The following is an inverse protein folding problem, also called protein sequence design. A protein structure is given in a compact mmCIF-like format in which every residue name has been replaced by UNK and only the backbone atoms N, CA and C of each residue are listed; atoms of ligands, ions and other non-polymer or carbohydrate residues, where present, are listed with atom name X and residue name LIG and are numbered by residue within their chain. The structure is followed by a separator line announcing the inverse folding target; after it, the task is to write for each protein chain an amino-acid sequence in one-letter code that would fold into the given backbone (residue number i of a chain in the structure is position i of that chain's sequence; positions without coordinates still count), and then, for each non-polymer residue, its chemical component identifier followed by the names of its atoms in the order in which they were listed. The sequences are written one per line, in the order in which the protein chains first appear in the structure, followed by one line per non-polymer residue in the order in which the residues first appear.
data_IF_859196546516
#
_entry.id   IF_859196546516
#
_cell.length_a   1.000
_cell.length_b   1.000
_cell.length_c   1.000
_cell.angle_alpha   90.00
_cell.angle_beta   90.00
_cell.angle_gamma   90.00
#
_symmetry.space_group_name_H-M   'P 1'
#
loop_
_entity.id
_entity.type
_entity.pdbx_description
1 polymer ?
#
# COMPACT_ATOMS: atom_id res chain seq x y z
N UNK A 1 6.57 21.41 -27.73
CA UNK A 1 5.11 21.21 -26.90
C UNK A 1 5.50 20.01 -26.62
N UNK A 2 6.15 19.50 -25.24
CA UNK A 2 6.76 18.23 -24.85
C UNK A 2 5.71 17.17 -24.38
N UNK A 3 6.43 15.87 -24.13
CA UNK A 3 5.14 14.78 -23.71
C UNK A 3 6.53 14.29 -22.76
N UNK A 4 5.54 14.08 -21.70
CA UNK A 4 5.89 12.98 -19.88
C UNK A 4 5.54 11.77 -20.36
N UNK A 5 6.78 11.04 -20.64
CA UNK A 5 6.64 9.70 -20.82
C UNK A 5 6.48 8.94 -19.33
N UNK A 6 6.05 7.61 -18.83
CA UNK A 6 6.54 6.97 -17.49
C UNK A 6 6.62 5.34 -18.18
N UNK A 7 7.12 4.47 -17.92
CA UNK A 7 7.58 3.16 -18.08
C UNK A 7 6.55 2.79 -16.46
N UNK A 8 5.66 2.15 -16.85
CA UNK A 8 4.45 1.34 -15.67
C UNK A 8 5.10 0.00 -15.74
N UNK A 9 4.96 -0.45 -14.31
CA UNK A 9 5.13 -2.19 -14.23
C UNK A 9 5.09 -2.34 -13.07
N UNK A 10 5.33 -3.45 -12.66
CA UNK A 10 5.25 -4.20 -11.07
C UNK A 10 3.39 -3.96 -10.70
N UNK A 11 3.52 -3.99 -9.08
CA UNK A 11 2.22 -4.70 -8.72
C UNK A 11 0.83 -2.83 -8.96
N UNK A 12 -0.04 -3.06 -8.24
CA UNK A 12 -1.14 -1.68 -8.40
C UNK A 12 -0.42 -0.46 -8.04
N UNK A 13 0.06 -1.02 -6.46
CA UNK A 13 0.30 0.06 -6.01
C UNK A 13 1.51 0.98 -6.38
N UNK A 14 2.58 0.35 -7.06
CA UNK A 14 3.79 1.42 -7.50
C UNK A 14 3.31 1.55 -8.90
N UNK A 15 2.17 0.84 -9.78
CA UNK A 15 1.52 1.24 -10.97
C UNK A 15 0.92 2.79 -10.62
N UNK A 16 0.36 2.83 -9.43
CA UNK A 16 -0.32 4.07 -9.26
C UNK A 16 0.44 5.39 -8.90
N UNK A 17 1.49 4.69 -7.81
CA UNK A 17 2.51 5.82 -7.50
C UNK A 17 3.10 6.66 -8.73
N UNK A 18 3.66 5.74 -10.00
CA UNK A 18 4.41 6.29 -11.20
C UNK A 18 2.86 7.48 -11.97
N UNK A 19 2.01 6.77 -12.02
CA UNK A 19 1.02 7.28 -13.14
C UNK A 19 0.57 8.64 -11.64
N UNK A 20 0.60 8.59 -11.25
CA UNK A 20 0.26 9.84 -9.60
C UNK A 20 0.96 10.79 -10.19
N UNK A 21 2.67 10.38 -10.22
CA UNK A 21 3.52 11.56 -10.29
C UNK A 21 3.37 11.81 -12.15
N UNK A 22 3.00 10.79 -12.92
CA UNK A 22 3.36 11.23 -14.27
C UNK A 22 1.97 12.53 -14.58
N UNK A 23 0.86 11.97 -14.05
CA UNK A 23 -0.40 13.14 -14.39
C UNK A 23 -0.35 14.25 -13.58
N UNK A 24 0.57 14.40 -12.74
CA UNK A 24 0.52 15.72 -11.26
C UNK A 24 1.81 16.31 -12.53
N UNK A 25 2.70 15.80 -13.10
CA UNK A 25 3.75 16.37 -13.62
C UNK A 25 3.39 17.25 -15.00
N UNK A 26 2.31 16.10 -15.67
CA UNK A 26 1.77 17.00 -17.27
C UNK A 26 0.64 17.77 -16.46
N UNK A 27 -0.11 18.09 -15.56
CA UNK A 27 -1.17 19.05 -15.12
C UNK A 27 -0.13 20.39 -15.08
N UNK A 28 1.14 20.24 -14.64
CA UNK A 28 2.18 21.58 -14.41
C UNK A 28 2.92 21.85 -15.70
N UNK A 29 3.75 21.03 -16.07
CA UNK A 29 4.72 21.30 -16.72
C UNK A 29 4.46 20.64 -18.38
N UNK A 30 3.92 20.13 -18.91
CA UNK A 30 3.22 19.25 -20.19
C UNK A 30 2.45 19.67 -20.42
N UNK A 31 2.19 19.15 -21.92
CA UNK A 31 0.88 19.22 -23.13
C UNK A 31 0.44 18.00 -23.28
N UNK A 32 0.97 16.93 -22.70
CA UNK A 32 0.25 15.30 -22.75
C UNK A 32 1.18 14.40 -21.96
N UNK A 33 1.29 13.09 -21.83
CA UNK A 33 1.81 12.15 -21.16
C UNK A 33 1.45 10.83 -21.76
N UNK A 34 2.40 9.99 -21.96
CA UNK A 34 2.28 8.55 -22.30
C UNK A 34 2.43 7.78 -21.60
N UNK A 35 1.22 6.94 -20.83
CA UNK A 35 2.20 5.56 -19.78
C UNK A 35 2.72 4.18 -20.58
N UNK A 36 3.71 4.17 -20.57
CA UNK A 36 4.26 3.00 -21.32
C UNK A 36 4.06 1.55 -20.73
N UNK A 37 3.71 0.66 -21.44
CA UNK A 37 4.20 -0.79 -20.58
C UNK A 37 4.55 -1.81 -21.81
N UNK A 38 5.71 -2.70 -20.61
CA UNK A 38 6.54 -3.43 -21.32
C UNK A 38 5.24 -4.81 -21.98
N UNK A 39 5.72 -5.82 -22.54
CA UNK A 39 5.30 -7.02 -23.03
C UNK A 39 4.99 -7.98 -22.07
N UNK A 40 6.06 -8.05 -20.75
CA UNK A 40 6.16 -8.65 -19.46
C UNK A 40 6.36 -7.81 -18.17
N UNK A 41 5.24 -8.19 -17.35
CA UNK A 41 5.13 -7.86 -16.16
C UNK A 41 5.21 -8.95 -15.23
N UNK A 42 5.67 -10.39 -16.00
CA UNK A 42 5.35 -11.51 -15.15
C UNK A 42 3.62 -11.58 -14.70
N UNK A 43 3.74 -12.31 -13.82
CA UNK A 43 1.70 -12.20 -13.57
C UNK A 43 1.17 -11.43 -13.40
N UNK A 44 1.36 -10.00 -12.95
CA UNK A 44 0.95 -8.71 -12.91
C UNK A 44 0.11 -7.73 -13.82
N UNK A 45 -1.11 -7.72 -13.23
CA UNK A 45 -1.94 -7.00 -14.58
C UNK A 45 -1.61 -5.40 -14.68
N UNK A 46 -2.04 -4.99 -15.54
CA UNK A 46 -1.93 -3.30 -16.05
C UNK A 46 -3.31 -2.92 -15.53
N UNK A 47 -4.19 -3.01 -15.24
CA UNK A 47 -5.75 -2.66 -14.66
C UNK A 47 -5.84 -1.99 -15.60
N UNK A 48 -5.78 -1.37 -17.21
CA UNK A 48 -6.79 -0.66 -18.16
C UNK A 48 -7.51 -0.70 -18.73
N UNK A 49 -8.60 -2.26 -18.48
CA UNK A 49 -9.42 -2.05 -18.98
C UNK A 49 -10.35 -2.25 -17.28
N UNK A 50 -9.74 -1.94 -16.12
CA UNK A 50 -10.36 -1.57 -14.81
C UNK A 50 -10.65 -0.27 -14.07
N UNK A 51 -9.39 -0.47 -13.35
CA UNK A 51 -9.20 0.97 -12.26
C UNK A 51 -8.56 2.08 -13.30
N UNK A 52 -7.92 1.80 -14.63
CA UNK A 52 -7.43 2.91 -14.83
C UNK A 52 -8.09 2.74 -16.87
N UNK A 53 -9.49 2.30 -16.58
CA UNK A 53 -9.95 2.60 -17.60
C UNK A 53 -10.24 3.85 -18.56
N UNK A 54 -10.21 5.05 -17.61
CA UNK A 54 -10.79 6.24 -18.00
C UNK A 54 -9.04 6.83 -18.70
N UNK A 55 -8.29 6.20 -18.52
CA UNK A 55 -6.77 6.85 -19.15
C UNK A 55 -6.31 5.66 -19.53
N UNK A 56 -6.98 4.12 -20.28
CA UNK A 56 -6.11 3.88 -20.97
C UNK A 56 -5.84 3.85 -22.62
N UNK A 57 -6.73 5.28 -23.00
CA UNK A 57 -6.47 5.44 -24.17
C UNK A 57 -4.52 6.23 -24.49
N UNK A 58 -4.18 6.44 -23.12
CA UNK A 58 -3.08 7.44 -22.92
C UNK A 58 -1.65 6.19 -23.33
N UNK A 59 -1.90 4.82 -23.28
CA UNK A 59 -0.97 3.55 -23.19
C UNK A 59 -0.19 3.49 -24.75
N UNK A 60 1.00 2.70 -24.39
CA UNK A 60 1.91 2.90 -25.69
C UNK A 60 2.42 1.68 -25.54
N UNK A 61 3.10 0.16 -25.97
CA UNK A 61 3.79 -0.47 -25.80
C UNK A 61 5.38 -0.28 -26.38
N UNK A 62 5.14 0.61 -27.21
CA UNK A 62 6.43 1.42 -27.75
C UNK A 62 6.87 2.74 -27.59
N UNK A 63 8.27 2.53 -26.93
CA UNK A 63 8.84 3.50 -26.26
C UNK A 63 9.59 4.35 -27.47
N UNK A 64 9.12 5.68 -27.48
CA UNK A 64 9.71 6.65 -28.87
C UNK A 64 10.67 8.16 -28.24
N UNK A 65 10.27 8.37 -26.86
CA UNK A 65 11.34 8.89 -25.84
C UNK A 65 12.54 8.48 -25.78
N UNK A 66 13.30 9.18 -25.77
CA UNK A 66 14.65 8.91 -25.73
C UNK A 66 15.69 9.39 -24.68
N UNK A 67 15.02 10.95 -24.19
CA UNK A 67 15.36 11.44 -23.07
C UNK A 67 14.79 11.12 -21.81
N UNK A 68 15.49 11.22 -20.94
CA UNK A 68 15.55 9.96 -19.66
C UNK A 68 15.66 10.66 -18.61
N UNK A 69 14.88 10.55 -17.59
CA UNK A 69 14.93 11.33 -16.37
C UNK A 69 14.83 10.04 -15.06
N UNK A 70 15.91 9.52 -14.56
CA UNK A 70 15.71 8.50 -13.56
C UNK A 70 16.02 9.34 -12.32
N UNK A 71 15.54 8.31 -12.02
CA UNK A 71 14.90 9.47 -10.24
C UNK A 71 16.44 9.12 -9.35
N UNK A 72 16.84 9.91 -8.88
CA UNK A 72 18.24 9.92 -8.67
C UNK A 72 18.28 8.69 -6.69
N UNK A 73 17.09 9.39 -6.13
CA UNK A 73 16.93 8.93 -5.03
C UNK A 73 15.87 7.90 -4.99
N UNK A 74 14.99 6.97 -3.36
CA UNK A 74 14.33 6.93 -3.41
C UNK A 74 13.11 8.20 -2.79
N UNK A 75 13.86 8.71 -1.91
CA UNK A 75 13.21 9.98 -1.03
C UNK A 75 13.12 11.34 -2.35
N UNK A 76 12.05 11.84 -2.19
CA UNK A 76 11.52 12.98 -2.69
C UNK A 76 12.84 14.00 -3.68
N UNK A 77 12.75 13.95 -5.06
CA UNK A 77 13.42 14.71 -5.45
C UNK A 77 12.66 15.17 -6.76
N UNK A 78 12.46 16.34 -6.67
CA UNK A 78 11.62 17.61 -7.69
C UNK A 78 12.66 17.37 -9.15
N UNK A 79 11.09 16.71 -10.30
CA UNK A 79 11.51 16.70 -11.20
C UNK A 79 11.97 17.83 -11.96
N UNK A 80 13.11 18.16 -12.64
CA UNK A 80 13.70 19.18 -13.41
C UNK A 80 12.17 19.85 -14.73
N UNK A 81 12.17 20.53 -14.86
CA UNK A 81 10.96 20.91 -16.27
C UNK A 81 12.02 20.90 -17.01
N UNK A 82 11.28 20.28 -18.46
CA UNK A 82 11.61 19.63 -19.39
C UNK A 82 10.98 20.81 -20.68
N UNK A 83 11.86 20.96 -21.82
CA UNK A 83 11.34 21.97 -22.76
C UNK A 83 11.08 20.29 -24.01
N UNK A 84 11.72 19.54 -23.85
CA UNK A 84 11.59 17.98 -24.71
C UNK A 84 10.40 17.13 -24.04
N UNK A 85 10.41 16.18 -24.93
CA UNK A 85 9.79 14.81 -24.02
C UNK A 85 10.85 14.08 -23.83
N UNK A 86 10.66 13.64 -21.96
CA UNK A 86 11.30 12.99 -21.14
C UNK A 86 10.77 11.40 -21.09
N UNK A 87 11.31 10.76 -20.44
CA UNK A 87 11.13 9.26 -20.19
C UNK A 87 11.60 9.16 -18.79
N UNK A 88 10.15 9.54 -17.52
CA UNK A 88 10.37 9.03 -16.02
C UNK A 88 10.88 8.13 -15.98
N UNK A 89 11.89 7.52 -15.42
CA UNK A 89 11.95 5.75 -14.89
C UNK A 89 12.29 6.05 -13.14
N UNK A 90 11.91 5.21 -12.21
CA UNK A 90 11.83 5.17 -10.99
C UNK A 90 10.51 4.86 -10.34
N UNK A 91 10.09 4.65 -9.10
CA UNK A 91 9.37 4.31 -8.61
C UNK A 91 8.52 5.96 -7.96
N UNK A 92 8.56 6.97 -7.69
CA UNK A 92 8.37 7.96 -7.56
C UNK A 92 7.19 7.80 -6.07
N UNK A 93 7.70 7.42 -5.28
CA UNK A 93 6.61 7.16 -4.09
C UNK A 93 7.03 8.09 -3.10
N UNK A 94 6.52 9.15 -3.38
CA UNK A 94 5.98 10.46 -2.13
C UNK A 94 5.32 11.21 -2.60
N UNK A 95 3.82 11.02 -1.82
CA UNK A 95 3.25 11.90 -2.26
C UNK A 95 3.36 13.30 -2.98
N UNK A 96 4.62 13.94 -2.43
CA UNK A 96 5.42 15.69 -2.73
C UNK A 96 5.40 15.51 -3.74
N UNK A 97 5.47 14.42 -4.96
CA UNK A 97 5.06 14.43 -6.31
C UNK A 97 3.72 14.62 -6.82
N UNK A 98 2.47 14.18 -6.02
CA UNK A 98 1.54 14.39 -6.94
C UNK A 98 0.25 15.38 -5.96
N UNK A 99 0.58 15.02 -4.57
CA UNK A 99 -0.58 15.68 -3.65
C UNK A 99 -1.27 17.21 -4.10
N UNK A 100 -0.68 18.17 -4.51
CA UNK A 100 -0.99 19.16 -4.92
C UNK A 100 -2.37 19.36 -6.18
N UNK A 101 -1.89 18.25 -6.74
CA UNK A 101 -2.84 17.76 -7.60
C UNK A 101 -3.67 17.01 -7.87
N UNK A 102 -4.00 16.24 -5.98
CA UNK A 102 -5.05 14.74 -6.31
C UNK A 102 -6.05 15.65 -6.61
N UNK A 103 -6.95 15.97 -6.82
CA UNK A 103 -8.06 16.44 -6.90
C UNK A 103 -8.10 16.43 -8.26
N UNK A 104 -7.30 17.05 -9.46
CA UNK A 104 -7.35 16.62 -10.68
C UNK A 104 -7.27 14.92 -11.09
N UNK A 105 -6.50 14.70 -10.61
CA UNK A 105 -5.83 13.28 -10.67
C UNK A 105 -7.04 12.21 -10.34
N UNK A 106 -7.87 12.38 -9.47
CA UNK A 106 -8.92 11.15 -9.17
C UNK A 106 -9.79 11.70 -10.18
N UNK A 107 -9.38 12.85 -10.63
CA UNK A 107 -11.14 13.16 -11.51
C UNK A 107 -10.58 12.69 -12.94
N UNK A 108 -9.51 12.64 -13.72
CA UNK A 108 -8.96 12.08 -14.30
C UNK A 108 -8.72 10.56 -14.44
N UNK A 109 -8.77 9.76 -13.53
CA UNK A 109 -9.01 8.24 -13.28
C UNK A 109 -10.18 7.97 -13.19
N UNK A 110 -11.17 8.63 -12.24
CA UNK A 110 -12.37 8.69 -12.09
C UNK A 110 -12.41 7.63 -10.84
N UNK A 111 -11.51 7.79 -9.88
CA UNK A 111 -11.20 6.78 -9.04
C UNK A 111 -12.61 7.00 -7.86
N UNK A 112 -12.82 8.24 -7.67
CA UNK A 112 -13.76 8.58 -6.44
C UNK A 112 -15.62 7.26 -7.10
N UNK A 113 -15.98 7.71 -8.96
CA UNK A 113 -16.72 6.99 -9.06
C UNK A 113 -16.28 5.30 -8.97
N UNK A 114 -15.25 4.74 -9.19
CA UNK A 114 -14.94 2.88 -8.67
C UNK A 114 -14.93 3.11 -7.29
N UNK A 115 -14.35 3.42 -6.43
CA UNK A 115 -14.77 3.41 -5.06
C UNK A 115 -15.94 3.58 -4.65
N UNK A 116 -17.02 4.22 -5.29
CA UNK A 116 -18.32 4.71 -5.25
C UNK A 116 -19.17 3.11 -5.64
N UNK A 117 -18.81 2.32 -7.19
CA UNK A 117 -19.13 1.38 -7.84
C UNK A 117 -19.05 0.36 -6.90
N UNK A 118 -17.69 0.05 -6.40
CA UNK A 118 -17.14 -1.03 -5.23
C UNK A 118 -17.83 -1.15 -4.43
N UNK A 119 -17.85 -0.29 -3.26
CA UNK A 119 -18.13 0.00 -1.95
C UNK A 119 -19.42 -0.53 -1.80
N UNK A 120 -20.62 -0.43 -3.02
CA UNK A 120 -21.88 -0.15 -3.47
C UNK A 120 -22.25 -1.70 -3.33
N UNK A 121 -21.41 -2.38 -4.10
CA UNK A 121 -21.33 -4.01 -4.33
C UNK A 121 -21.20 -4.18 -4.01
N UNK A 122 -20.06 -4.17 -2.74
CA UNK A 122 -19.64 -4.96 -1.72
C UNK A 122 -20.20 -4.40 -0.25
N UNK A 123 -21.63 -4.03 -0.10
CA UNK A 123 -21.94 -2.92 1.07
C UNK A 123 -21.36 -4.02 2.74
N UNK A 124 -21.34 -5.18 3.02
CA UNK A 124 -21.24 -6.16 3.81
C UNK A 124 -19.65 -5.71 4.11
N UNK A 125 -18.52 -4.63 3.43
CA UNK A 125 -17.36 -4.13 4.06
C UNK A 125 -17.61 -2.55 4.63
N UNK A 126 -18.76 -2.05 4.53
CA UNK A 126 -18.95 -0.78 4.72
C UNK A 126 -20.28 -0.29 6.00
N UNK A 127 -20.89 -1.34 6.31
CA UNK A 127 -21.93 -1.24 6.74
C UNK A 127 -21.42 -0.87 8.37
N UNK A 128 -20.50 -1.33 9.08
CA UNK A 128 -19.78 -0.82 10.38
C UNK A 128 -18.78 0.21 10.03
N UNK A 129 -18.99 1.19 11.29
CA UNK A 129 -17.27 1.47 11.44
C UNK A 129 -16.35 0.15 11.37
N UNK A 130 -15.22 0.45 10.49
CA UNK A 130 -13.84 -0.64 10.06
C UNK A 130 -12.82 0.09 10.27
N UNK A 131 -12.11 -0.64 11.54
CA UNK A 131 -10.60 -0.51 11.13
C UNK A 131 -9.86 -1.93 9.96
N UNK A 132 -8.75 -0.94 8.82
CA UNK A 132 -8.01 -1.79 8.05
C UNK A 132 -7.06 -2.03 8.80
N UNK A 133 -7.01 -3.66 8.39
CA UNK A 133 -5.49 -3.90 8.45
C UNK A 133 -4.99 -5.11 7.30
N UNK A 134 -3.29 -4.99 7.12
CA UNK A 134 -3.13 -5.36 5.66
C UNK A 134 -1.48 -6.08 5.97
N UNK A 135 -1.69 -7.41 6.10
CA UNK A 135 -1.07 -8.17 6.13
C UNK A 135 -0.07 -8.33 5.01
N UNK A 136 1.14 -7.91 4.97
CA UNK A 136 1.87 -7.88 3.59
C UNK A 136 2.87 -9.20 3.86
N UNK A 137 2.28 -10.51 3.43
CA UNK A 137 3.47 -11.70 3.48
C UNK A 137 3.73 -12.47 2.24
N UNK A 138 2.76 -12.79 1.98
CA UNK A 138 3.17 -13.66 0.16
C UNK A 138 4.11 -13.74 -0.53
N UNK A 139 4.53 -13.39 -1.11
CA UNK A 139 6.31 -13.27 -1.51
C UNK A 139 7.26 -12.87 -0.98
N UNK A 140 6.89 -12.00 0.04
CA UNK A 140 7.88 -11.47 1.45
C UNK A 140 8.79 -12.79 1.87
N UNK A 141 8.04 -13.95 1.79
CA UNK A 141 8.59 -14.88 2.95
C UNK A 141 10.01 -15.22 1.67
N UNK A 142 9.86 -14.95 0.48
CA UNK A 142 11.03 -15.35 -0.20
C UNK A 142 11.91 -14.40 -0.69
N UNK A 143 11.72 -13.26 -0.07
CA UNK A 143 12.47 -11.45 -0.22
C UNK A 143 12.90 -11.32 1.50
N UNK A 144 12.64 -11.72 2.32
CA UNK A 144 13.06 -11.40 3.45
C UNK A 144 13.98 -10.26 4.27
N UNK A 145 15.06 -10.72 3.29
CA UNK A 145 16.90 -9.84 2.82
C UNK A 145 16.13 -8.00 2.49
N UNK A 146 14.98 -8.36 1.65
CA UNK A 146 15.10 -6.97 0.90
C UNK A 146 13.41 -6.59 1.43
N UNK A 147 12.60 -7.57 1.61
CA UNK A 147 11.07 -6.53 2.27
C UNK A 147 10.67 -7.98 3.48
N UNK A 148 11.18 -6.93 4.37
CA UNK A 148 10.64 -8.20 5.80
C UNK A 148 8.98 -8.13 5.94
N UNK A 149 8.62 -9.52 6.56
CA UNK A 149 7.17 -9.63 7.07
C UNK A 149 7.10 -9.16 8.60
N UNK A 150 6.05 -8.29 8.70
CA UNK A 150 5.38 -7.81 10.01
C UNK A 150 5.13 -8.75 10.79
N UNK A 151 6.30 -8.81 11.71
CA UNK A 151 5.49 -9.79 13.46
C UNK A 151 4.13 -9.40 13.77
N UNK A 152 3.09 -10.15 14.54
CA UNK A 152 2.30 -9.88 15.27
C UNK A 152 2.07 -8.67 16.29
N UNK A 153 3.71 -8.14 17.09
CA UNK A 153 4.01 -7.50 17.83
C UNK A 153 3.48 -5.94 16.73
N UNK A 154 4.00 -5.59 16.05
CA UNK A 154 3.71 -4.58 14.97
C UNK A 154 2.26 -3.83 15.38
N UNK A 155 1.56 -5.30 14.88
CA UNK A 155 -0.13 -4.75 15.21
C UNK A 155 -0.70 -4.58 16.28
N UNK A 156 -0.08 -4.91 17.27
CA UNK A 156 -0.30 -4.54 18.51
C UNK A 156 0.30 -3.29 18.79
N UNK A 157 1.33 -3.07 18.45
CA UNK A 157 1.32 -1.52 19.03
C UNK A 157 0.82 -0.56 18.18
N UNK A 158 0.31 -0.86 17.07
CA UNK A 158 -0.17 -0.11 15.83
C UNK A 158 -1.47 0.14 16.52
N UNK A 159 -1.99 -0.91 17.13
CA UNK A 159 -3.63 -0.88 17.97
C UNK A 159 -3.69 -0.28 19.22
N UNK A 160 -2.40 -0.40 19.62
CA UNK A 160 -2.26 0.69 21.34
C UNK A 160 -2.09 2.12 20.52
N UNK A 161 -1.52 2.62 19.45
CA UNK A 161 -1.16 4.06 19.39
C UNK A 161 -2.94 4.03 18.70
N UNK A 162 -3.90 3.25 18.14
CA UNK A 162 -4.96 3.75 17.92
C UNK A 162 -5.79 3.91 19.08
N UNK A 163 -5.65 3.58 20.27
CA UNK A 163 -6.15 3.46 21.74
C UNK A 163 -5.20 4.68 22.12
N UNK A 164 -4.35 5.06 22.13
CA UNK A 164 -3.84 6.56 22.79
C UNK A 164 -3.89 7.74 22.05
N UNK A 165 -4.83 7.91 20.82
CA UNK A 165 -5.44 8.74 20.22
C UNK A 165 -6.55 8.67 20.14
N UNK A 166 -7.11 8.28 21.05
CA UNK A 166 -9.01 7.70 21.83
C UNK A 166 -10.09 7.43 20.30
N UNK A 167 -9.49 6.57 19.74
CA UNK A 167 -10.05 5.47 19.18
C UNK A 167 -10.32 4.30 19.98
N UNK A 168 -11.64 4.00 20.52
CA UNK A 168 -11.86 2.91 20.84
C UNK A 168 -12.50 1.58 20.11
N UNK A 169 -11.33 1.17 20.06
CA UNK A 169 -10.71 0.40 18.94
C UNK A 169 -12.12 -0.98 19.04
N UNK A 170 -12.92 -0.94 19.91
CA UNK A 170 -14.34 -2.06 20.19
C UNK A 170 -15.55 -1.95 19.53
N UNK A 171 -15.59 -0.40 19.04
CA UNK A 171 -16.74 0.45 18.34
C UNK A 171 -16.78 0.14 16.69
N UNK A 172 -15.41 -0.52 16.25
CA UNK A 172 -15.37 -1.13 14.69
C UNK A 172 -15.22 -2.38 14.98
N UNK A 173 -15.41 -2.88 13.60
CA UNK A 173 -15.08 -4.49 12.88
C UNK A 173 -13.34 -4.49 12.54
N UNK A 174 -12.49 -5.16 12.57
CA UNK A 174 -11.61 -5.15 12.15
C UNK A 174 -11.54 -6.00 10.74
N UNK A 175 -11.38 -5.09 9.61
CA UNK A 175 -11.40 -5.79 8.32
C UNK A 175 -9.82 -6.06 7.85
N UNK A 176 -9.73 -7.17 8.02
CA UNK A 176 -8.31 -7.47 6.95
C UNK A 176 -8.34 -8.18 5.93
N UNK A 177 -7.09 -7.79 5.20
CA UNK A 177 -6.49 -8.13 3.57
C UNK A 177 -5.55 -9.03 3.76
N UNK A 178 -5.24 -9.69 2.78
CA UNK A 178 -4.04 -10.77 3.10
C UNK A 178 -4.02 -11.69 1.73
N UNK A 179 -2.97 -12.36 1.41
CA UNK A 179 -3.17 -13.26 0.08
C UNK A 179 -3.80 -14.40 0.64
N UNK A 180 -4.49 -15.65 -0.33
CA UNK A 180 -5.10 -16.82 0.19
C UNK A 180 -4.28 -17.47 0.98
N UNK A 181 -3.02 -18.07 -0.05
CA UNK A 181 -1.86 -18.81 0.98
C UNK A 181 -1.49 -18.35 2.39
N UNK A 182 -1.52 -17.25 3.00
CA UNK A 182 -1.27 -16.31 3.99
C UNK A 182 -2.14 -17.08 5.04
N UNK A 183 -3.44 -17.67 4.62
CA UNK A 183 -4.88 -17.57 5.23
C UNK A 183 -4.42 -18.52 6.45
N UNK A 184 -3.39 -19.50 6.89
CA UNK A 184 -3.07 -19.71 7.70
C UNK A 184 -2.56 -19.62 8.64
N UNK A 185 -1.49 -18.92 8.81
CA UNK A 185 -0.66 -17.44 9.68
C UNK A 185 -1.55 -16.47 9.94
N UNK A 186 -1.80 -15.76 9.11
CA UNK A 186 -2.53 -14.76 9.66
C UNK A 186 -3.95 -14.82 10.80
N UNK A 187 -4.73 -16.34 10.60
CA UNK A 187 -5.37 -16.54 11.35
C UNK A 187 -4.66 -16.51 12.92
N UNK A 188 -3.51 -17.15 13.45
CA UNK A 188 -2.62 -17.36 13.91
C UNK A 188 -2.55 -15.99 14.45
N UNK A 189 -2.21 -14.93 13.71
CA UNK A 189 -1.82 -13.47 14.08
C UNK A 189 -2.72 -12.85 14.89
N UNK A 190 -4.09 -13.02 13.98
CA UNK A 190 -5.28 -12.67 14.65
C UNK A 190 -5.89 -12.83 16.16
N UNK A 191 -5.33 -14.50 16.57
CA UNK A 191 -5.67 -15.10 17.50
C UNK A 191 -4.55 -14.18 18.65
N UNK A 192 -3.45 -13.71 18.65
CA UNK A 192 -2.30 -13.49 19.39
C UNK A 192 -2.71 -12.16 19.19
N UNK A 193 -2.92 -11.30 18.56
CA UNK A 193 -3.08 -9.61 18.33
C UNK A 193 -4.14 -9.54 19.21
N UNK A 194 -5.31 -10.38 19.30
CA UNK A 194 -6.71 -10.61 20.24
C UNK A 194 -6.50 -10.80 21.52
N UNK A 195 -5.40 -11.75 21.94
CA UNK A 195 -5.47 -12.64 23.40
C UNK A 195 -4.72 -10.95 23.58
N UNK A 196 -3.61 -10.20 23.29
CA UNK A 196 -2.71 -9.23 23.68
C UNK A 196 -3.87 -8.16 24.45
N UNK A 197 -4.28 -7.59 23.07
CA UNK A 197 -5.42 -6.87 23.04
C UNK A 197 -6.15 -6.83 24.31
N UNK A 198 -7.16 -8.17 24.25
CA UNK A 198 -8.14 -8.74 25.53
C UNK A 198 -7.51 -8.64 26.66
N UNK A 199 -6.05 -8.96 27.05
CA UNK A 199 -5.50 -8.67 28.30
C UNK A 199 -5.39 -7.62 28.75
N UNK A 200 -4.96 -6.47 27.74
CA UNK A 200 -4.55 -5.19 28.09
C UNK A 200 -6.10 -4.41 28.14
N UNK A 201 -6.94 -4.64 27.50
CA UNK A 201 -7.84 -3.49 27.17
C UNK A 201 -9.65 -4.57 27.61
N UNK A 202 -9.50 -5.79 27.82
CA UNK A 202 -10.70 -6.58 28.44
C UNK A 202 -11.65 -7.16 27.45
N UNK A 203 -11.76 -6.56 26.39
CA UNK A 203 -12.54 -7.08 25.20
C UNK A 203 -12.43 -8.00 24.39
N UNK A 204 -13.17 -8.91 23.14
CA UNK A 204 -12.50 -9.30 22.23
C UNK A 204 -12.96 -8.32 20.96
N UNK A 205 -11.65 -8.28 20.26
CA UNK A 205 -11.63 -7.82 18.57
C UNK A 205 -12.73 -8.77 17.58
N UNK A 206 -13.18 -8.17 16.44
CA UNK A 206 -14.19 -9.05 15.76
C UNK A 206 -13.34 -8.61 14.24
N UNK A 207 -12.77 -9.56 13.82
CA UNK A 207 -12.25 -10.02 12.94
C UNK A 207 -12.78 -10.55 11.38
N UNK A 208 -12.81 -9.64 10.28
CA UNK A 208 -13.30 -9.94 9.09
C UNK A 208 -12.70 -10.07 7.88
N UNK A 209 -12.10 -11.16 7.31
CA UNK A 209 -11.78 -11.30 5.91
C UNK A 209 -12.17 -10.17 4.83
N UNK A 210 -11.53 -9.64 3.96
CA UNK A 210 -12.36 -9.50 2.66
C UNK A 210 -11.86 -11.07 1.81
N UNK A 211 -12.73 -11.45 1.06
CA UNK A 211 -13.10 -12.35 0.24
C UNK A 211 -11.83 -12.57 -0.91
N UNK A 212 -11.02 -13.45 -1.00
CA UNK A 212 -10.19 -14.28 -2.06
C UNK A 212 -10.87 -14.03 -3.02
N UNK A 213 -11.92 -14.21 -3.68
CA UNK A 213 -12.17 -14.27 -4.99
C UNK A 213 -12.80 -12.32 -5.52
N UNK A 214 -12.58 -11.83 -4.74
CA UNK A 214 -12.63 -9.99 -5.49
C UNK A 214 -11.32 -9.88 -5.78
N UNK A 215 -11.18 -9.69 -6.71
CA UNK A 215 -10.12 -8.53 -7.30
C UNK A 215 -9.28 -7.82 -6.74
N UNK A 216 -7.93 -7.89 -6.35
CA UNK A 216 -6.87 -6.79 -5.64
C UNK A 216 -7.39 -5.68 -6.12
N UNK A 217 -7.74 -4.95 -6.77
CA UNK A 217 -7.81 -3.75 -7.58
C UNK A 217 -9.03 -3.29 -6.65
N UNK A 218 -9.84 -4.32 -6.56
CA UNK A 218 -11.57 -4.13 -5.66
C UNK A 218 -11.33 -3.99 -3.89
N UNK A 219 -10.61 -4.93 -4.28
CA UNK A 219 -9.97 -4.91 -2.50
C UNK A 219 -9.17 -3.86 -2.23
N UNK A 220 -8.37 -3.17 -2.86
CA UNK A 220 -7.70 -1.66 -2.95
C UNK A 220 -9.16 -0.65 -2.29
N UNK A 221 -9.49 -0.53 -3.49
CA UNK A 221 -11.23 0.26 -3.59
C UNK A 221 -11.85 0.09 -2.02
N UNK A 222 -12.33 -1.71 -1.79
CA UNK A 222 -13.39 -1.27 -0.27
C UNK A 222 -11.69 -0.90 1.03
N UNK A 223 -10.99 -1.02 0.63
CA UNK A 223 -9.66 -0.54 1.62
C UNK A 223 -10.15 0.50 2.48
N UNK A 224 -10.72 1.73 1.20
CA UNK A 224 -11.05 3.42 1.22
C UNK A 224 -11.79 3.02 2.18
N UNK A 225 -12.80 2.36 2.38
CA UNK A 225 -13.67 2.48 3.58
C UNK A 225 -13.77 2.65 4.73
N UNK A 226 -12.26 2.08 5.22
CA UNK A 226 -12.20 2.50 6.86
C UNK A 226 -12.08 3.19 7.44
N UNK A 227 -12.16 3.26 8.98
CA UNK A 227 -12.42 4.77 9.40
C UNK A 227 -10.70 4.86 10.52
N UNK A 228 -10.09 4.36 10.47
CA UNK A 228 -9.02 3.85 10.93
C UNK A 228 -7.98 2.65 9.91
N UNK A 229 -6.49 2.86 10.12
CA UNK A 229 -5.72 1.90 9.09
C UNK A 229 -4.52 1.41 9.86
N UNK A 230 -3.92 0.26 9.86
CA UNK A 230 -2.78 -0.45 9.85
C UNK A 230 -2.05 -0.92 9.20
N UNK A 231 -1.68 -0.38 8.40
CA UNK A 231 -0.96 -0.93 7.05
C UNK A 231 0.32 -1.80 6.79
N UNK A 232 0.29 -2.58 6.25
CA UNK A 232 1.90 -3.33 5.98
C UNK A 232 2.72 -2.39 5.10
N UNK A 233 3.77 -3.15 5.11
CA UNK A 233 4.83 -2.85 4.33
C UNK A 233 4.75 -2.38 2.40
N UNK A 234 4.18 -2.06 2.11
CA UNK A 234 2.98 -1.97 0.74
C UNK A 234 2.24 -0.75 0.77
N UNK A 235 2.75 -0.57 -0.78
CA UNK A 235 2.00 0.51 -1.82
C UNK A 235 0.40 -0.31 -1.81
N UNK A 236 0.39 -1.06 -1.76
CA UNK A 236 -1.08 -1.60 -2.09
C UNK A 236 -2.03 -0.87 -0.70
N UNK A 237 -1.74 -1.37 0.71
CA UNK A 237 -2.32 -0.66 1.69
C UNK A 237 -1.99 0.99 1.86
N UNK A 238 -0.55 1.13 1.52
CA UNK A 238 -0.35 2.85 0.93
C UNK A 238 -1.62 3.43 0.59
N UNK A 239 -1.90 3.11 -0.63
CA UNK A 239 -2.68 3.47 -1.52
C UNK A 239 -4.75 3.73 -1.16
N UNK A 240 -4.80 2.10 -0.11
CA UNK A 240 -5.98 2.04 0.24
C UNK A 240 -6.32 3.30 1.53
N UNK A 241 -4.64 3.38 2.11
CA UNK A 241 -4.92 4.30 3.45
C UNK A 241 -5.34 6.15 2.86
N UNK A 242 -4.78 5.86 1.69
CA UNK A 242 -4.02 7.77 1.25
C UNK A 242 -5.41 8.12 0.62
N UNK A 243 -6.42 7.33 -0.46
CA UNK A 243 -7.18 7.18 -0.68
C UNK A 243 -8.71 7.60 -0.08
N UNK A 244 -8.32 7.13 1.29
CA UNK A 244 -9.70 6.89 2.22
C UNK A 244 -10.10 8.78 2.20
N UNK A 245 -11.25 8.71 2.56
CA UNK A 245 -12.12 9.89 2.31
C UNK A 245 -12.38 9.68 3.95
N UNK A 246 -11.94 9.19 4.81
CA UNK A 246 -11.85 9.22 5.97
C UNK A 246 -11.47 10.61 7.23
N UNK A 247 -12.45 11.29 8.03
CA UNK A 247 -12.13 12.18 8.74
C UNK A 247 -11.05 11.83 9.50
N UNK A 248 -10.00 12.87 9.61
CA UNK A 248 -8.95 12.59 10.82
C UNK A 248 -8.85 10.89 10.87
N UNK A 249 -8.09 10.65 10.26
CA UNK A 249 -8.07 8.63 10.12
C UNK A 249 -6.37 8.62 11.09
N UNK A 250 -6.63 7.82 12.36
CA UNK A 250 -5.34 7.43 12.38
C UNK A 250 -4.92 5.97 11.31
N UNK A 251 -3.76 6.52 11.21
CA UNK A 251 -3.06 5.47 10.10
C UNK A 251 -1.51 5.58 10.53
N UNK A 252 -1.18 3.64 10.74
CA UNK A 252 -0.38 3.09 11.26
C UNK A 252 0.72 2.39 10.53
N UNK A 253 1.67 2.93 10.19
CA UNK A 253 2.63 1.98 9.59
C UNK A 253 3.73 1.30 9.69
N UNK A 254 4.71 0.51 9.10
CA UNK A 254 6.13 -0.27 10.30
C UNK A 254 6.74 0.57 9.92
N UNK A 255 7.70 0.54 11.03
CA UNK A 255 9.14 1.48 10.72
C UNK A 255 10.30 0.82 9.71
N UNK A 256 10.12 -0.75 9.64
CA UNK A 256 10.51 -1.39 9.04
C UNK A 256 9.86 -1.67 7.78
N UNK A 257 10.07 -0.40 6.51
CA UNK A 257 9.31 -0.60 4.98
C UNK A 257 10.49 -1.55 4.63
N UNK A 258 11.65 -1.27 4.55
CA UNK A 258 12.57 -2.19 3.46
C UNK A 258 13.68 -3.15 4.12
N UNK A 259 13.59 -4.07 3.71
CA UNK A 259 15.18 -4.82 4.25
C UNK A 259 16.22 -4.52 4.69
N UNK A 260 16.90 -5.42 4.87
CA UNK A 260 18.54 -5.12 5.56
C UNK A 260 19.50 -4.69 4.38
N UNK A 261 19.30 -5.38 2.79
CA UNK A 261 19.88 -4.90 1.37
C UNK A 261 19.44 -3.90 1.01
N UNK A 262 18.48 -2.82 1.56
CA UNK A 262 18.45 -1.67 1.25
C UNK A 262 18.15 -0.43 2.53
N UNK A 263 18.70 -1.08 3.86
CA UNK A 263 18.62 -0.55 5.11
C UNK A 263 18.97 1.09 4.95
N UNK A 264 20.12 1.44 3.69
CA UNK A 264 20.98 2.91 4.17
C UNK A 264 19.09 3.83 3.00
N UNK A 265 18.73 3.06 2.35
CA UNK A 265 17.28 4.18 1.82
C UNK A 265 16.74 4.66 2.45
N UNK A 266 16.61 5.89 2.24
CA UNK A 266 15.80 7.17 3.25
C UNK A 266 14.22 6.89 2.83
N UNK A 267 13.72 6.83 3.54
CA UNK A 267 11.73 6.67 2.75
C UNK A 267 10.92 7.73 3.74
N UNK A 268 11.57 8.86 4.50
CA UNK A 268 11.01 9.77 4.66
C UNK A 268 10.04 10.06 4.10
N UNK A 269 10.19 10.51 2.92
CA UNK A 269 9.05 11.30 2.05
C UNK A 269 7.80 10.32 1.77
N UNK A 270 8.33 9.06 2.27
CA UNK A 270 7.20 7.80 1.42
C UNK A 270 5.92 8.19 2.31
N UNK A 271 6.00 9.01 3.34
CA UNK A 271 4.50 8.62 4.45
C UNK A 271 4.59 10.36 4.44
N UNK A 272 2.61 10.43 4.35
CA UNK A 272 2.62 11.80 5.20
C UNK A 272 2.75 12.29 6.44
N UNK A 273 2.76 13.32 6.77
CA UNK A 273 3.34 13.60 7.90
C UNK A 273 2.43 13.11 9.22
N UNK A 274 1.24 13.08 8.66
CA UNK A 274 -0.10 12.67 9.57
C UNK A 274 0.19 10.97 10.26
N UNK A 275 0.87 10.59 9.47
CA UNK A 275 0.82 9.13 9.93
C UNK A 275 1.78 8.67 10.28
N UNK A 276 1.42 7.68 11.39
CA UNK A 276 1.75 7.03 12.89
C UNK A 276 2.85 5.93 12.46
N UNK A 277 4.13 5.96 12.50
CA UNK A 277 4.96 5.15 12.19
C UNK A 277 5.14 4.24 13.53
N UNK A 278 5.07 3.57 13.50
CA UNK A 278 5.32 2.20 14.82
C UNK A 278 6.46 1.59 14.72
N UNK A 279 7.53 2.32 16.09
CA UNK A 279 8.57 0.88 16.34
C UNK A 279 7.85 -0.26 16.99
N UNK A 280 8.71 -1.49 16.73
CA UNK A 280 9.09 -2.16 17.81
C UNK A 280 10.22 -2.30 18.59
N UNK A 281 10.37 -3.18 19.38
CA UNK A 281 11.65 -3.24 19.73
C UNK A 281 12.03 -4.45 19.70
N UNK A 282 13.33 -4.54 19.18
CA UNK A 282 13.93 -6.02 19.06
C UNK A 282 14.03 -6.42 20.43
N UNK A 283 13.08 -7.54 20.39
CA UNK A 283 13.12 -8.55 21.81
C UNK A 283 14.77 -9.07 21.54
N UNK A 284 15.41 -8.90 22.74
CA UNK A 284 16.57 -9.30 23.08
C UNK A 284 16.94 -10.56 21.99
N UNK A 285 18.37 -10.78 21.84
CA UNK A 285 18.80 -12.23 20.90
C UNK A 285 18.52 -13.17 21.54
N UNK A 286 18.50 -13.60 22.41
CA UNK A 286 18.01 -14.60 23.50
C UNK A 286 16.59 -15.64 22.88
N UNK A 287 15.65 -15.08 22.29
CA UNK A 287 14.40 -15.64 22.05
C UNK A 287 14.78 -15.92 20.51
N UNK A 288 15.30 -15.60 19.70
CA UNK A 288 15.53 -16.01 18.18
C UNK A 288 15.77 -17.27 18.11
N UNK A 289 16.49 -17.58 18.78
CA UNK A 289 16.65 -19.11 18.86
C UNK A 289 15.21 -20.39 19.28
N UNK A 290 14.47 -19.98 19.65
CA UNK A 290 13.33 -20.67 19.90
C UNK A 290 12.38 -20.73 18.92
N UNK A 291 12.63 -19.81 17.63
CA UNK A 291 11.48 -20.16 16.79
C UNK A 291 12.24 -20.73 15.32
N UNK A 292 12.84 -20.57 14.91
CA UNK A 292 13.85 -21.97 14.47
C UNK A 292 13.36 -23.06 14.37
N UNK A 293 13.68 -23.43 15.57
CA UNK A 293 13.39 -25.13 16.13
C UNK A 293 11.81 -25.31 15.78
N UNK A 294 10.95 -24.37 16.03
CA UNK A 294 9.26 -24.52 15.98
C UNK A 294 9.26 -24.89 14.07
N UNK A 295 9.65 -23.93 13.05
CA UNK A 295 9.18 -24.01 11.91
C UNK A 295 10.39 -25.06 11.31
N UNK A 296 11.03 -25.87 11.91
CA UNK A 296 11.69 -27.12 11.35
C UNK A 296 10.91 -28.47 11.55
N UNK A 297 10.31 -28.35 12.55
CA UNK A 297 9.36 -29.61 13.47
C UNK A 297 7.75 -29.52 13.14
N UNK A 298 7.23 -28.67 12.09
CA UNK A 298 6.14 -28.43 10.70
C UNK A 298 6.61 -29.08 9.57
N UNK A 299 7.79 -29.85 9.06
CA UNK A 299 7.99 -30.14 7.95
C UNK A 299 8.31 -31.50 8.01
N UNK A 300 7.93 -32.20 9.17
CA UNK A 300 7.82 -33.71 8.83
C UNK A 300 6.92 -34.50 10.02
N UNK A 301 5.27 -33.84 9.98
CA UNK A 301 4.64 -35.02 9.97
C UNK A 301 3.02 -34.75 9.01
#
# INVERSE_FOLDING_TARGET
MNNIGILVNDGIGNQMFKIFAAISYYIDNSQNYVLYTTNDNGYRKYYWDTLFSNISHKTSDKIDITEKYVAPYFHYKEIPIYTSDVLLEGYFQSPKYFEHNINKIRRIIGIDEHINTVLTKYPEYTIKNTITIHYRMGDYFNLLPWHPVQKPQYYIEAFKTLVSKGVDIYDYEIIYFCEANDNDIVNKYNLEINNALKELYGKDLQFKKVSDDIPDWKQLLIMTSSKHYIIGNSTFSWFGAYLSSSINPVICYPNEWLGEKYKETITDDLFPESWNRIYVEAVGAAEADNVSDRINNIRIS
#
